data_IF_602688334080
#
_entry.id   IF_602688334080
#
_cell.length_a   1.000
_cell.length_b   1.000
_cell.length_c   1.000
_cell.angle_alpha   90.00
_cell.angle_beta   90.00
_cell.angle_gamma   90.00
#
_symmetry.space_group_name_H-M   'P 1'
#
loop_
_entity.id
_entity.type
_entity.pdbx_description
1 polymer ?
#
# COMPACT_ATOMS: atom_id res chain seq x y z
N UNK A 1 -4.93 -9.70 14.04
CA UNK A 1 -5.97 -10.18 13.19
C UNK A 1 -5.25 -10.88 12.29
N UNK A 2 -4.44 -10.87 10.86
CA UNK A 2 -4.37 -11.53 10.10
C UNK A 2 -3.22 -12.63 10.14
N UNK A 3 -2.21 -12.61 11.27
CA UNK A 3 -1.56 -13.82 12.51
C UNK A 3 -2.30 -14.54 13.03
N UNK A 4 -3.11 -13.95 14.00
CA UNK A 4 -3.87 -14.71 14.58
C UNK A 4 -4.48 -15.69 14.11
N UNK A 5 -5.25 -15.13 12.33
CA UNK A 5 -5.98 -16.37 11.04
C UNK A 5 -5.09 -17.17 10.71
N UNK A 6 -3.81 -17.25 11.21
CA UNK A 6 -2.47 -17.98 9.99
C UNK A 6 -2.39 -17.49 8.76
N UNK A 7 -2.88 -16.34 8.35
CA UNK A 7 -3.06 -16.14 6.72
C UNK A 7 -1.60 -15.83 6.62
N UNK A 8 -1.12 -16.12 5.28
CA UNK A 8 0.19 -15.54 4.21
C UNK A 8 -0.48 -13.78 4.36
N UNK A 9 0.55 -13.36 4.58
CA UNK A 9 0.39 -11.93 3.61
C UNK A 9 1.22 -11.35 3.31
N UNK A 10 1.45 -10.38 2.95
CA UNK A 10 2.72 -9.20 2.60
C UNK A 10 2.33 -7.71 3.60
N UNK A 11 3.23 -7.54 3.67
CA UNK A 11 3.27 -6.14 4.63
C UNK A 11 3.86 -5.16 3.67
N UNK A 12 3.45 -3.44 3.16
CA UNK A 12 3.39 -2.57 2.50
C UNK A 12 3.39 -1.80 3.64
N UNK A 13 4.28 -0.44 3.26
CA UNK A 13 3.94 0.95 4.16
C UNK A 13 4.43 1.97 3.51
N UNK A 14 3.59 3.71 3.72
CA UNK A 14 4.56 4.44 3.10
C UNK A 14 4.28 5.85 3.85
N UNK A 15 5.06 6.31 3.99
CA UNK A 15 4.88 7.75 5.38
C UNK A 15 3.83 8.72 4.40
N UNK A 16 3.20 9.43 5.20
CA UNK A 16 2.31 10.64 4.84
C UNK A 16 3.01 11.77 4.03
N UNK A 17 4.01 12.06 4.78
CA UNK A 17 5.21 13.14 3.95
C UNK A 17 5.55 12.67 2.72
N UNK A 18 5.59 11.27 2.42
CA UNK A 18 5.71 11.04 0.50
C UNK A 18 4.75 11.31 -0.27
N UNK A 19 3.53 11.76 0.47
CA UNK A 19 2.19 11.87 -0.30
C UNK A 19 2.23 13.41 -0.89
N UNK A 20 2.52 13.54 -2.34
CA UNK A 20 2.38 15.20 -2.89
C UNK A 20 1.45 15.86 -2.64
N UNK A 21 0.21 15.83 -2.86
CA UNK A 21 -0.52 16.68 -1.65
C UNK A 21 -0.75 16.63 -0.19
N UNK A 22 0.07 16.00 0.61
CA UNK A 22 0.00 16.00 1.87
C UNK A 22 1.09 17.22 2.11
N UNK A 23 2.09 17.23 1.33
CA UNK A 23 3.34 18.22 1.35
C UNK A 23 2.94 19.51 0.88
N UNK A 24 1.81 19.63 0.30
CA UNK A 24 1.33 21.39 -0.25
C UNK A 24 0.43 21.87 0.50
N UNK A 25 -0.29 20.72 1.14
CA UNK A 25 -0.88 21.55 2.47
C UNK A 25 -0.33 21.71 4.02
N UNK A 26 0.97 20.71 3.95
CA UNK A 26 1.19 21.00 5.27
C UNK A 26 1.25 19.88 5.94
N UNK A 27 0.23 19.18 5.33
CA UNK A 27 -0.40 17.53 6.89
C UNK A 27 0.45 16.77 6.13
N UNK A 28 1.85 16.38 6.66
CA UNK A 28 2.69 15.20 6.23
C UNK A 28 2.43 14.05 7.45
N UNK A 29 2.26 14.35 8.61
CA UNK A 29 1.94 13.33 9.89
C UNK A 29 1.82 11.90 9.13
N UNK A 30 2.37 11.02 9.52
CA UNK A 30 1.57 9.92 9.72
C UNK A 30 1.91 8.97 8.89
N UNK A 31 1.24 7.67 8.52
CA UNK A 31 1.34 6.28 7.71
C UNK A 31 0.30 5.92 7.37
N UNK A 32 1.02 5.32 6.14
CA UNK A 32 -0.35 4.31 5.22
C UNK A 32 0.20 3.15 5.26
N UNK A 33 -0.61 2.16 5.42
CA UNK A 33 0.12 0.66 5.71
C UNK A 33 -1.49 -0.08 5.18
N UNK A 34 -0.62 -1.45 4.19
CA UNK A 34 -1.47 -2.15 4.00
C UNK A 34 -0.90 -3.86 4.33
N UNK A 35 -2.36 -4.46 4.07
CA UNK A 35 -1.90 -6.01 4.32
C UNK A 35 -2.41 -7.21 3.01
N UNK A 36 -1.62 -7.25 2.11
CA UNK A 36 -2.44 -8.47 1.06
C UNK A 36 -1.77 -9.28 1.11
N UNK A 37 -2.86 -10.43 0.48
CA UNK A 37 -2.86 -11.99 -0.05
C UNK A 37 -1.75 -12.27 -0.90
N UNK A 38 -0.62 -12.46 -0.92
CA UNK A 38 0.59 -13.08 -2.17
C UNK A 38 -0.14 -13.66 -2.79
N UNK A 39 -1.40 -14.86 -2.88
CA UNK A 39 -1.65 -15.38 -3.74
C UNK A 39 -2.56 -14.99 -4.80
N UNK A 40 -3.67 -14.16 -4.18
CA UNK A 40 -4.63 -13.77 -4.56
C UNK A 40 -4.65 -12.56 -4.60
N UNK A 41 -3.92 -11.93 -4.11
CA UNK A 41 -3.10 -10.27 -4.47
C UNK A 41 -5.30 -9.40 -3.87
N UNK A 42 -5.46 -10.04 -2.76
CA UNK A 42 -6.62 -9.48 -2.34
C UNK A 42 -6.04 -8.81 -0.86
N UNK A 43 -6.60 -7.37 -0.66
CA UNK A 43 -6.26 -6.50 0.04
C UNK A 43 -7.12 -7.03 1.73
N UNK A 44 -6.20 -7.74 2.47
CA UNK A 44 -6.37 -8.35 3.84
C UNK A 44 -7.29 -7.56 5.29
N UNK A 45 -6.28 -5.96 5.04
CA UNK A 45 -6.23 -4.98 5.79
C UNK A 45 -5.50 -3.37 5.45
N UNK A 46 -5.88 -2.68 5.89
CA UNK A 46 -5.36 -1.64 5.78
C UNK A 46 -5.10 -0.41 6.81
N UNK A 47 -4.26 0.47 6.96
CA UNK A 47 -4.27 1.28 8.17
C UNK A 47 -3.53 2.50 7.63
N UNK A 48 -4.94 3.97 7.46
CA UNK A 48 -4.41 5.08 7.12
C UNK A 48 -4.27 6.06 8.27
N UNK A 49 -3.28 6.33 8.97
CA UNK A 49 -3.43 7.84 9.88
C UNK A 49 -2.62 8.69 9.21
N UNK A 50 -3.55 9.88 8.38
CA UNK A 50 -3.09 10.58 7.59
C UNK A 50 -4.42 11.81 7.84
N UNK A 51 -4.23 13.28 7.30
CA UNK A 51 -5.23 13.99 7.15
C UNK A 51 -5.64 13.26 6.30
N UNK A 52 -7.16 13.29 6.47
CA UNK A 52 -8.25 13.39 5.17
C UNK A 52 -8.96 11.46 5.30
N UNK A 53 -8.04 10.79 5.84
CA UNK A 53 -7.84 9.33 5.90
C UNK A 53 -9.25 8.55 5.88
N UNK A 54 -10.45 8.91 6.52
CA UNK A 54 -11.65 8.97 6.38
C UNK A 54 -12.40 8.75 5.07
N UNK A 55 -12.13 9.44 4.35
CA UNK A 55 -11.89 9.81 2.73
C UNK A 55 -11.66 8.29 2.31
N UNK A 56 -10.49 8.34 1.95
CA UNK A 56 -9.76 7.77 1.48
C UNK A 56 -9.82 5.69 1.78
N UNK A 57 -10.01 5.86 3.08
CA UNK A 57 -10.24 4.46 3.64
C UNK A 57 -11.58 3.88 2.55
N UNK A 58 -12.35 4.44 2.59
CA UNK A 58 -13.95 4.64 1.92
C UNK A 58 -13.67 3.46 0.41
N UNK A 59 -12.24 4.42 -0.18
CA UNK A 59 -11.92 3.61 -1.42
C UNK A 59 -11.72 2.61 -1.26
N UNK A 60 -10.48 2.32 -0.35
CA UNK A 60 -10.08 0.55 -0.31
C UNK A 60 -11.64 -0.65 0.52
N UNK A 61 -12.13 0.06 0.95
CA UNK A 61 -13.27 -0.32 1.73
C UNK A 61 -14.23 -1.07 0.15
N UNK A 62 -14.41 -0.34 -0.78
CA UNK A 62 -15.28 -0.56 -1.87
C UNK A 62 -14.43 -1.79 -3.00
N UNK A 63 -13.25 -1.69 -2.77
CA UNK A 63 -12.02 -2.60 -3.44
C UNK A 63 -12.63 -3.82 -2.46
N UNK A 64 -12.26 -4.05 -1.40
CA UNK A 64 -12.45 -5.27 -0.65
C UNK A 64 -13.89 -6.11 -0.73
N UNK A 65 -14.75 -4.96 -0.70
CA UNK A 65 -15.96 -5.52 -0.90
C UNK A 65 -16.39 -5.92 -2.55
N UNK A 66 -15.86 -5.27 -3.65
CA UNK A 66 -15.98 -6.01 -4.86
C UNK A 66 -14.60 -7.49 -5.16
N UNK A 67 -14.47 -7.76 -4.14
CA UNK A 67 -13.25 -8.90 -4.11
C UNK A 67 -11.93 -8.48 -5.16
N UNK A 68 -11.71 -7.11 -5.34
CA UNK A 68 -10.52 -7.01 -6.62
C UNK A 68 -9.53 -6.94 -6.22
N UNK A 69 -8.53 -7.17 -6.80
CA UNK A 69 -7.02 -7.21 -6.70
C UNK A 69 -6.57 -5.88 -6.60
N UNK A 70 -5.42 -5.88 -5.14
CA UNK A 70 -4.93 -4.08 -5.02
C UNK A 70 -4.32 -3.75 -6.54
N UNK A 71 -3.91 -4.13 -7.25
CA UNK A 71 -3.60 -3.91 -8.54
C UNK A 71 -4.35 -3.09 -9.48
N UNK A 72 -5.69 -3.25 -8.83
CA UNK A 72 -6.75 -2.20 -9.65
C UNK A 72 -6.60 -0.85 -9.06
N UNK A 73 -6.13 -1.03 -7.25
CA UNK A 73 -5.81 0.75 -7.24
C UNK A 73 -4.53 1.09 -7.33
N UNK A 74 -3.79 0.19 -7.32
CA UNK A 74 -2.40 0.43 -8.35
C UNK A 74 -2.75 0.83 -9.60
N UNK A 75 -3.35 0.30 -10.30
CA UNK A 75 -3.18 0.94 -11.93
C UNK A 75 -4.16 1.73 -12.25
N UNK A 76 -5.19 1.99 -11.39
CA UNK A 76 -6.12 3.13 -11.43
C UNK A 76 -5.71 5.04 -11.66
N UNK A 77 -5.76 5.63 -12.17
CA UNK A 77 -5.45 6.96 -12.95
C UNK A 77 -6.27 7.49 -11.56
N UNK A 78 -5.38 8.09 -10.62
CA UNK A 78 -6.18 9.29 -9.58
C UNK A 78 -5.76 10.55 -9.93
N UNK A 79 -6.51 11.37 -9.72
CA UNK A 79 -6.12 12.88 -10.05
C UNK A 79 -4.98 13.38 -9.35
N UNK A 80 -4.39 13.86 -9.63
CA UNK A 80 -2.66 14.60 -9.02
C UNK A 80 -3.20 15.98 -8.80
N UNK A 81 -2.69 16.36 -7.86
CA UNK A 81 -2.64 15.86 -6.47
C UNK A 81 -3.52 15.76 -5.87
N UNK A 82 -3.66 14.40 -5.34
CA UNK A 82 -4.69 14.07 -4.45
C UNK A 82 -4.22 13.14 -3.14
N UNK A 83 -4.74 12.63 -2.17
CA UNK A 83 -4.77 12.28 -0.97
C UNK A 83 -4.82 10.44 -1.65
N UNK A 84 -6.09 10.50 -2.24
CA UNK A 84 -5.85 8.74 -2.67
C UNK A 84 -5.08 8.41 -4.16
N UNK A 85 -4.65 9.31 -4.99
CA UNK A 85 -3.16 9.09 -5.20
C UNK A 85 -2.37 8.13 -4.41
N UNK A 86 -2.00 8.60 -3.26
CA UNK A 86 -1.29 7.81 -2.58
C UNK A 86 -1.08 6.20 -2.79
N UNK A 87 -2.62 5.44 -2.74
CA UNK A 87 -2.73 4.09 -3.26
C UNK A 87 -1.53 3.29 -4.30
N UNK A 88 -1.53 4.34 -5.35
CA UNK A 88 -0.88 4.16 -6.19
C UNK A 88 0.70 3.19 -5.96
N UNK A 89 0.87 4.58 -4.94
CA UNK A 89 2.55 4.72 -4.60
C UNK A 89 2.35 3.49 -3.61
N UNK A 90 1.51 3.35 -2.79
CA UNK A 90 1.38 2.18 -1.96
C UNK A 90 1.13 1.10 -2.08
N UNK A 91 0.64 0.55 -3.08
CA UNK A 91 0.48 -0.48 -4.16
C UNK A 91 1.52 -1.10 -4.97
N UNK A 92 2.02 -0.25 -5.20
CA UNK A 92 3.40 -0.27 -6.13
C UNK A 92 4.58 -0.49 -5.59
N UNK A 93 4.62 -0.75 -4.14
CA UNK A 93 5.68 -1.44 -3.10
C UNK A 93 5.47 -2.83 -2.83
N UNK A 94 4.00 -3.59 -3.31
CA UNK A 94 3.93 -5.01 -2.95
C UNK A 94 5.40 -5.55 -4.15
N UNK A 95 4.75 -5.06 -5.33
CA UNK A 95 5.72 -5.52 -6.95
C UNK A 95 7.00 -5.70 -5.80
N UNK A 96 7.76 -4.16 -5.65
CA UNK A 96 9.35 -4.41 -4.98
C UNK A 96 9.58 -5.01 -4.10
N UNK A 97 8.74 -5.70 -3.77
CA UNK A 97 8.90 -6.81 -2.46
C UNK A 97 9.17 -7.89 -3.08
N UNK A 98 8.23 -8.49 -3.69
CA UNK A 98 8.42 -9.58 -4.81
C UNK A 98 9.76 -9.65 -5.53
N UNK A 99 10.33 -8.70 -6.11
CA UNK A 99 11.55 -8.42 -7.06
C UNK A 99 12.82 -8.45 -6.39
N UNK A 100 12.59 -8.28 -4.42
CA UNK A 100 13.85 -8.81 -3.40
C UNK A 100 14.00 -9.63 -3.17
N UNK A 101 12.87 -10.20 -2.86
CA UNK A 101 12.57 -12.10 -2.53
C UNK A 101 12.79 -12.98 -3.34
N UNK A 102 12.63 -12.61 -5.04
CA UNK A 102 13.22 -13.73 -6.12
C UNK A 102 14.78 -13.88 -6.05
N UNK A 103 14.82 -15.02 -6.49
CA UNK A 103 16.28 -15.97 -5.97
C UNK A 103 17.15 -15.24 -7.17
N UNK A 104 16.97 -14.51 -8.39
CA UNK A 104 17.60 -14.10 -8.99
C UNK A 104 18.87 -12.79 -8.36
N UNK A 105 18.05 -12.32 -7.44
CA UNK A 105 18.65 -11.34 -6.47
C UNK A 105 19.27 -11.60 -5.09
N UNK A 106 19.22 -12.90 -4.62
CA UNK A 106 19.97 -13.84 -3.77
C UNK A 106 21.65 -13.54 -3.77
N UNK A 107 22.14 -12.85 -4.67
CA UNK A 107 23.34 -12.36 -4.98
C UNK A 107 23.62 -11.16 -4.23
N UNK A 108 24.45 -11.36 -3.29
CA UNK A 108 25.07 -9.80 -2.36
C UNK A 108 24.81 -8.60 -2.30
N UNK A 109 24.56 -8.21 -1.49
CA UNK A 109 25.27 -7.03 -0.41
C UNK A 109 26.06 -6.98 0.85
N UNK A 110 27.14 -7.74 0.73
CA UNK A 110 27.71 -8.39 1.65
C UNK A 110 28.63 -6.38 2.32
N UNK A 111 28.47 -5.80 2.58
CA UNK A 111 29.67 -4.85 3.55
C UNK A 111 30.52 -4.33 2.60
N UNK A 112 29.63 -3.02 2.37
CA UNK A 112 30.82 -1.53 3.09
C UNK A 112 29.62 -0.28 3.24
#
# INVERSE_FOLDING_TARGET
>A
MAKEKGLEYQVVSTPAAGIPRARIVEQTEGLLKALVDPKTKEILGCTLFCAVSSEVINVVRVIIEAKLPYTFLRDTIFTHPTKSESLNDLFSKVDKLVFIDSPIHSFKMKYT
#
